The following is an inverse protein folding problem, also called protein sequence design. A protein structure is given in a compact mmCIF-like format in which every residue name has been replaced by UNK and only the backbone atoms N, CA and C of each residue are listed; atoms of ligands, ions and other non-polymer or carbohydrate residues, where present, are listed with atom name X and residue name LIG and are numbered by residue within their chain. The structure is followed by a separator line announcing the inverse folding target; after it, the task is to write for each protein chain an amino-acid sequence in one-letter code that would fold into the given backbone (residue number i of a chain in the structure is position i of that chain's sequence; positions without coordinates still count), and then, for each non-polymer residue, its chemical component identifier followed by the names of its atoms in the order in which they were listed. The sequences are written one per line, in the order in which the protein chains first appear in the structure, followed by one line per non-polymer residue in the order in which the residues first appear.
data_IF_947213717239
#
_entry.id   IF_947213717239
#
_cell.length_a   1.000
_cell.length_b   1.000
_cell.length_c   1.000
_cell.angle_alpha   90.00
_cell.angle_beta   90.00
_cell.angle_gamma   90.00
#
_symmetry.space_group_name_H-M   'P 1'
#
loop_
_entity.id
_entity.type
_entity.pdbx_description
1 polymer ?
#
# COMPACT_ATOMS: atom_id res chain seq x y z
N UNK A 1 -5.63 12.39 -14.96
CA UNK A 1 -5.10 11.72 -13.80
C UNK A 1 -4.71 10.25 -14.04
N UNK A 2 -3.47 9.78 -14.14
CA UNK A 2 -2.70 8.54 -14.47
C UNK A 2 -3.94 7.33 -13.28
N UNK A 3 -4.76 6.64 -13.59
CA UNK A 3 -5.11 5.78 -12.98
C UNK A 3 -4.73 4.53 -12.68
N UNK A 4 -3.55 4.56 -13.50
CA UNK A 4 -2.63 3.42 -13.44
C UNK A 4 -1.20 3.46 -14.05
N UNK A 5 -0.24 2.82 -13.56
CA UNK A 5 1.17 2.82 -13.87
C UNK A 5 1.51 1.23 -14.35
N UNK A 6 2.16 0.79 -15.14
CA UNK A 6 2.49 -0.53 -15.57
C UNK A 6 4.10 -0.43 -16.26
N UNK A 7 4.57 -1.77 -16.06
CA UNK A 7 5.58 -2.04 -16.93
C UNK A 7 5.19 -3.48 -17.53
N UNK A 8 6.36 -3.72 -18.32
CA UNK A 8 6.26 -5.30 -18.68
C UNK A 8 5.54 -6.21 -18.20
N UNK A 9 5.83 -6.50 -16.86
CA UNK A 9 5.68 -7.78 -15.62
C UNK A 9 3.97 -7.70 -14.87
N UNK A 10 4.10 -5.89 -14.17
CA UNK A 10 2.85 -5.71 -13.84
C UNK A 10 2.21 -4.59 -14.11
N UNK A 11 0.54 -4.69 -14.05
CA UNK A 11 0.04 -3.41 -13.68
C UNK A 11 -0.13 -2.54 -12.45
N UNK A 12 -0.18 -1.89 -12.17
CA UNK A 12 -0.65 -1.05 -11.05
C UNK A 12 -2.14 -0.19 -10.98
N UNK A 13 -3.25 -0.92 -10.69
CA UNK A 13 -4.50 -0.14 -10.85
C UNK A 13 -5.28 0.01 -9.86
N UNK A 14 -6.12 0.96 -10.24
CA UNK A 14 -7.63 1.02 -8.80
C UNK A 14 -8.16 -0.55 -8.71
N UNK A 15 -8.93 -1.03 -7.87
CA UNK A 15 -9.74 -1.89 -7.60
C UNK A 15 -10.87 -1.40 -8.71
N UNK A 16 -11.42 -2.37 -9.37
CA UNK A 16 -12.73 -2.79 -10.11
C UNK A 16 -13.48 -3.81 -9.23
N UNK A 17 -15.08 -3.72 -9.27
CA UNK A 17 -15.73 -4.58 -8.87
C UNK A 17 -15.29 -6.13 -9.24
N UNK A 18 -15.14 -6.22 -10.26
CA UNK A 18 -14.17 -7.35 -11.18
C UNK A 18 -13.55 -8.01 -9.93
N UNK A 19 -12.90 -7.56 -9.40
CA UNK A 19 -11.42 -7.91 -8.78
C UNK A 19 -12.05 -8.53 -7.53
N UNK A 20 -12.82 -8.18 -6.83
CA UNK A 20 -13.67 -8.87 -5.61
C UNK A 20 -13.15 -10.15 -5.42
N UNK A 21 -13.52 -11.07 -6.15
CA UNK A 21 -13.21 -12.19 -5.66
C UNK A 21 -11.36 -12.82 -5.54
N UNK A 22 -10.77 -12.03 -6.48
CA UNK A 22 -9.33 -12.22 -6.05
C UNK A 22 -8.65 -11.38 -4.89
N UNK A 23 -9.59 -10.21 -4.63
CA UNK A 23 -9.48 -9.89 -3.59
C UNK A 23 -9.69 -10.50 -2.52
N UNK A 24 -10.38 -11.47 -2.13
CA UNK A 24 -11.01 -12.28 -1.42
C UNK A 24 -9.72 -13.68 -1.00
N UNK A 25 -9.77 -13.94 -2.13
CA UNK A 25 -8.76 -15.17 -2.24
C UNK A 25 -7.16 -14.31 -1.83
N UNK A 26 -7.02 -13.26 -2.08
CA UNK A 26 -6.03 -12.35 -1.06
C UNK A 26 -5.95 -12.54 0.45
N UNK A 27 -7.12 -12.23 0.85
CA UNK A 27 -7.53 -11.98 2.16
C UNK A 27 -7.08 -13.40 2.92
N UNK A 28 -7.92 -14.11 1.91
CA UNK A 28 -7.68 -15.40 2.36
C UNK A 28 -6.75 -16.13 2.73
N UNK A 29 -5.34 -16.18 2.28
CA UNK A 29 -4.03 -16.60 1.85
C UNK A 29 -3.09 -15.44 3.35
N UNK A 30 -3.48 -14.54 3.62
CA UNK A 30 -2.75 -13.52 4.41
C UNK A 30 -3.44 -14.00 6.30
N UNK A 31 -5.19 -14.68 6.25
CA UNK A 31 -5.47 -15.12 6.81
C UNK A 31 -4.94 -16.49 7.53
N UNK A 32 -4.41 -17.17 6.64
CA UNK A 32 -3.98 -18.38 6.52
C UNK A 32 -2.93 -18.57 7.26
N UNK A 33 -2.03 -17.61 6.62
CA UNK A 33 -0.25 -17.40 6.92
C UNK A 33 0.28 -16.69 7.61
N UNK A 34 -1.04 -15.94 8.06
CA UNK A 34 -0.46 -14.61 9.42
C UNK A 34 -0.03 -13.34 8.41
N UNK A 35 0.64 -12.54 9.29
CA UNK A 35 1.29 -11.10 8.46
C UNK A 35 0.65 -9.81 9.09
N UNK A 36 0.99 -9.40 8.50
CA UNK A 36 0.33 -7.56 8.25
C UNK A 36 -0.48 -7.56 6.90
N UNK A 37 -1.58 -6.84 6.69
CA UNK A 37 -1.81 -6.13 5.15
C UNK A 37 -1.74 -5.17 5.02
N UNK A 38 -0.58 -4.34 4.82
CA UNK A 38 0.08 -3.09 4.84
C UNK A 38 -0.91 -2.47 3.76
N UNK A 39 -1.53 -1.79 3.19
CA UNK A 39 -1.76 -1.04 2.06
C UNK A 39 -2.89 -1.86 1.25
N UNK A 40 -4.22 -2.32 2.15
CA UNK A 40 -5.33 -2.37 1.92
C UNK A 40 -6.53 -2.13 2.47
N UNK A 41 -6.38 -0.89 3.22
CA UNK A 41 -7.93 0.00 3.53
C UNK A 41 -8.51 -0.62 4.50
N UNK A 42 -8.10 -1.34 5.55
CA UNK A 42 -8.15 -2.48 6.31
C UNK A 42 -9.19 -3.75 6.05
N UNK A 43 -8.66 -4.26 5.29
CA UNK A 43 -8.83 -5.63 4.31
C UNK A 43 -9.56 -6.67 5.07
N UNK A 44 -8.78 -7.21 6.23
CA UNK A 44 -8.89 -7.87 7.14
C UNK A 44 -10.15 -8.20 8.13
N UNK A 45 -10.98 -6.83 8.22
CA UNK A 45 -12.22 -6.64 9.05
C UNK A 45 -13.53 -6.68 8.61
N UNK A 46 -13.29 -7.05 7.10
CA UNK A 46 -14.24 -7.45 6.31
C UNK A 46 -14.55 -8.39 5.62
N UNK A 47 -15.79 -9.56 5.77
CA UNK A 47 -16.23 -10.95 5.51
C UNK A 47 -16.63 -10.12 3.97
N UNK A 48 -17.41 -9.29 3.90
CA UNK A 48 -17.94 -8.71 2.43
C UNK A 48 -17.21 -8.26 1.44
N UNK A 49 -16.39 -8.66 0.56
CA UNK A 49 -15.36 -7.34 -0.43
C UNK A 49 -16.67 -6.23 -0.76
N UNK A 50 -17.55 -6.64 -1.09
CA UNK A 50 -18.92 -5.21 -1.50
C UNK A 50 -18.70 -4.45 -0.37
N UNK A 51 -18.70 -4.49 1.10
CA UNK A 51 -18.77 -3.86 2.37
C UNK A 51 -17.41 -3.56 1.95
N UNK A 52 -15.88 -3.90 2.17
CA UNK A 52 -14.77 -3.26 1.70
C UNK A 52 -14.55 -2.53 0.43
N UNK A 53 -15.40 -2.92 -0.83
CA UNK A 53 -15.27 -2.36 -1.40
C UNK A 53 -15.78 -0.63 -1.56
N UNK A 54 -16.92 -0.59 -1.09
CA UNK A 54 -17.83 0.28 -0.88
C UNK A 54 -16.96 1.49 0.52
N UNK A 55 -16.52 1.04 1.28
CA UNK A 55 -15.23 1.49 2.01
C UNK A 55 -14.46 2.28 1.55
N UNK A 56 -13.40 1.59 0.42
CA UNK A 56 -12.33 1.96 -0.24
C UNK A 56 -12.72 3.13 -1.17
N UNK A 57 -13.87 3.03 -1.87
CA UNK A 57 -14.86 4.20 -2.92
C UNK A 57 -15.22 5.48 -1.23
N UNK A 58 -15.69 5.19 -0.36
CA UNK A 58 -16.27 6.38 0.27
C UNK A 58 -14.65 7.30 0.86
N UNK A 59 -13.82 6.08 1.55
CA UNK A 59 -12.38 6.75 1.64
C UNK A 59 -11.69 7.45 0.39
N UNK A 60 -11.95 7.32 -0.89
CA UNK A 60 -10.80 7.89 -2.02
C UNK A 60 -11.03 9.33 -1.98
N UNK A 61 -12.50 9.63 -1.67
CA UNK A 61 -12.74 11.57 -1.62
C UNK A 61 -12.93 11.54 -0.74
N UNK A 62 -12.26 13.29 -0.43
CA UNK A 62 -12.45 13.94 0.38
C UNK A 62 -14.17 14.56 1.46
N UNK A 63 -14.91 14.72 0.31
CA UNK A 63 -16.44 14.79 0.49
C UNK A 63 -17.04 13.71 1.18
N UNK A 64 -16.50 12.15 1.09
CA UNK A 64 -16.91 11.32 1.55
C UNK A 64 -16.08 10.76 2.78
N UNK A 65 -15.10 10.87 2.51
CA UNK A 65 -13.81 10.65 3.95
C UNK A 65 -14.60 11.09 5.10
N UNK A 66 -14.31 10.11 5.81
CA UNK A 66 -14.26 10.35 7.81
C UNK A 66 -13.37 11.16 7.96
N UNK A 67 -13.82 12.51 8.76
CA UNK A 67 -13.69 13.69 9.08
C UNK A 67 -11.81 13.20 9.88
N UNK A 68 -11.82 12.47 10.72
CA UNK A 68 -10.68 12.03 10.58
C UNK A 68 -9.64 11.26 10.12
N UNK A 69 -9.66 11.00 9.17
CA UNK A 69 -9.33 10.10 7.99
C UNK A 69 -8.50 11.40 6.86
N UNK A 70 -7.18 10.72 5.82
CA UNK A 70 -7.46 11.74 5.05
C UNK A 70 -7.69 10.81 3.34
N UNK A 71 -8.01 11.21 2.00
CA UNK A 71 -8.39 10.65 1.05
C UNK A 71 -7.29 9.56 0.63
N UNK A 72 -7.88 8.31 0.82
CA UNK A 72 -6.92 6.95 0.68
C UNK A 72 -6.87 6.53 -0.96
N UNK A 73 -6.14 6.57 -1.58
CA UNK A 73 -6.61 5.71 -3.15
C UNK A 73 -6.25 4.19 -3.00
N UNK A 74 -7.02 3.40 -3.42
CA UNK A 74 -6.66 1.77 -3.10
C UNK A 74 -6.23 1.36 -4.55
N UNK A 75 -5.19 0.53 -4.40
CA UNK A 75 -4.17 0.01 -6.10
C UNK A 75 -4.44 -1.91 -5.36
N UNK A 76 -4.24 -2.32 -6.50
CA UNK A 76 -4.08 -3.33 -6.51
C UNK A 76 -2.71 -3.62 -7.94
N UNK A 77 -1.74 -4.59 -7.52
CA UNK A 77 -0.74 -4.78 -8.58
C UNK A 77 -1.27 -6.23 -9.37
N UNK A 78 -1.92 -6.39 -10.67
CA UNK A 78 -1.96 -7.59 -11.19
C UNK A 78 -0.82 -8.14 -12.65
N UNK A 79 0.03 -8.98 -12.27
CA UNK A 79 0.68 -9.88 -13.10
C UNK A 79 0.01 -9.63 -14.66
N UNK A 80 0.67 -9.20 -16.02
CA UNK A 80 0.04 -9.30 -16.93
C UNK A 80 0.22 -10.50 -17.84
N UNK A 81 0.99 -11.71 -17.17
CA UNK A 81 0.86 -12.74 -18.16
C UNK A 81 -0.21 -13.92 -18.19
N UNK A 82 -0.78 -13.60 -16.36
CA UNK A 82 -2.25 -14.39 -16.62
C UNK A 82 -3.24 -13.24 -15.26
N UNK A 83 -3.28 -12.19 -15.75
CA UNK A 83 -4.64 -11.45 -15.00
C UNK A 83 -4.25 -11.65 -12.96
N UNK A 84 -3.43 -12.53 -12.62
CA UNK A 84 -3.13 -12.77 -11.18
C UNK A 84 -2.89 -11.65 -10.25
N UNK A 85 -3.95 -10.90 -8.95
CA UNK A 85 -3.30 -10.02 -7.95
C UNK A 85 -2.00 -10.89 -7.21
N UNK A 86 -1.14 -10.10 -7.28
CA UNK A 86 -0.20 -10.09 -6.44
C UNK A 86 0.44 -9.21 -5.44
N UNK A 87 0.28 -8.04 -5.41
CA UNK A 87 0.05 -7.23 -4.27
C UNK A 87 -1.46 -6.20 -4.11
N UNK A 88 -1.18 -5.43 -2.80
CA UNK A 88 -2.21 -4.20 -2.55
C UNK A 88 -1.29 -3.42 -2.21
N UNK A 89 -1.93 -2.11 -2.41
CA UNK A 89 -1.05 -0.85 -2.00
C UNK A 89 -1.67 0.51 -1.90
N UNK A 90 -1.95 1.00 -1.14
CA UNK A 90 -2.84 2.04 -0.96
C UNK A 90 -1.86 3.89 -0.64
N UNK A 91 -2.60 4.82 -1.46
CA UNK A 91 -1.49 6.11 -1.55
C UNK A 91 -2.79 7.14 -1.16
N UNK A 92 -2.20 7.48 0.26
CA UNK A 92 -2.23 9.26 0.59
C UNK A 92 -1.96 10.40 0.53
N UNK A 93 -2.41 11.19 -0.17
CA UNK A 93 -1.96 12.38 -0.89
C UNK A 93 -1.68 13.32 0.19
N UNK A 94 -2.35 13.41 1.35
CA UNK A 94 -1.84 14.14 2.41
C UNK A 94 -1.32 13.40 3.59
N UNK A 95 -0.62 13.93 4.74
CA UNK A 95 -0.41 13.52 5.69
C UNK A 95 -1.23 14.06 6.91
N UNK A 96 -1.93 13.52 7.75
CA UNK A 96 -2.09 13.78 9.45
C UNK A 96 -1.21 13.74 10.07
N UNK A 97 -0.97 13.72 11.43
CA UNK A 97 -0.60 13.93 12.64
C UNK A 97 -0.14 12.14 12.39
N UNK A 98 -1.27 10.92 12.66
CA UNK A 98 -0.95 9.50 12.50
C UNK A 98 -0.24 9.39 11.48
N UNK A 99 -0.25 9.66 10.37
CA UNK A 99 0.11 9.33 9.33
C UNK A 99 1.95 9.81 9.37
N UNK A 100 1.52 10.88 9.28
CA UNK A 100 2.81 11.26 9.51
C UNK A 100 3.81 11.18 10.26
N UNK A 101 3.77 10.54 11.66
CA UNK A 101 4.35 9.74 12.74
C UNK A 101 4.26 8.10 12.42
N UNK A 102 3.59 7.58 11.92
CA UNK A 102 3.51 6.00 12.00
C UNK A 102 3.19 5.43 10.34
N UNK A 103 2.33 6.13 9.85
CA UNK A 103 2.16 4.92 8.55
C UNK A 103 3.02 6.00 7.41
N UNK A 104 2.77 7.19 6.87
CA UNK A 104 3.49 7.36 5.70
C UNK A 104 2.27 7.57 4.88
N UNK A 105 2.85 8.17 3.63
CA UNK A 105 1.82 8.10 2.08
C UNK A 105 1.70 6.65 1.97
N UNK A 106 2.31 5.62 1.65
CA UNK A 106 2.29 4.48 0.97
C UNK A 106 2.12 3.35 2.21
N UNK A 107 0.92 2.49 1.99
CA UNK A 107 1.27 0.95 2.58
C UNK A 107 1.20 0.06 1.38
N UNK A 108 1.95 -1.11 1.63
CA UNK A 108 2.02 -2.01 0.68
C UNK A 108 2.16 -3.49 0.66
N UNK A 109 1.54 -4.43 0.66
CA UNK A 109 1.96 -5.80 0.80
C UNK A 109 1.79 -6.62 -0.72
N UNK A 110 2.82 -7.98 -0.26
CA UNK A 110 2.48 -8.36 -1.78
C UNK A 110 2.18 -10.03 -1.01
N UNK A 111 1.04 -10.87 -1.67
CA UNK A 111 0.79 -12.01 -1.33
C UNK A 111 1.74 -12.77 -1.11
N UNK A 112 1.97 -13.65 -0.06
CA UNK A 112 2.77 -14.71 0.26
C UNK A 112 3.66 -15.67 -0.47
N UNK A 113 2.46 -16.47 -1.20
CA UNK A 113 3.20 -17.28 -2.75
C UNK A 113 3.68 -16.05 -3.39
N UNK A 114 3.60 -14.93 -3.87
CA UNK A 114 4.35 -14.60 -4.59
C UNK A 114 5.28 -13.69 -4.23
N UNK A 115 5.91 -13.60 -2.92
CA UNK A 115 7.18 -12.95 -2.66
C UNK A 115 8.70 -13.43 -2.87
N UNK A 116 9.37 -12.71 -2.22
CA UNK A 116 11.10 -13.24 -2.81
C UNK A 116 11.20 -13.08 -4.56
N UNK A 117 10.46 -12.07 -5.05
CA UNK A 117 9.94 -12.44 -6.79
C UNK A 117 10.34 -10.92 -7.32
N UNK A 118 10.81 -10.28 -6.20
CA UNK A 118 11.00 -8.80 -7.05
C UNK A 118 9.62 -7.91 -7.11
N UNK A 119 8.81 -8.24 -7.24
CA UNK A 119 7.11 -7.73 -7.27
C UNK A 119 6.91 -6.27 -5.97
N UNK A 120 7.55 -6.45 -4.52
CA UNK A 120 7.37 -5.45 -4.03
C UNK A 120 8.15 -3.77 -4.71
N UNK A 121 9.15 -3.96 -5.32
CA UNK A 121 10.47 -3.46 -5.69
C UNK A 121 9.11 -2.49 -6.76
N UNK A 122 8.38 -3.78 -7.89
CA UNK A 122 8.02 -3.20 -9.15
C UNK A 122 6.99 -2.53 -8.71
N UNK A 123 6.33 -2.60 -7.68
CA UNK A 123 4.98 -2.07 -7.09
C UNK A 123 5.43 -0.77 -6.51
N UNK A 124 6.20 -0.81 -5.88
CA UNK A 124 6.68 0.32 -5.60
C UNK A 124 7.02 1.55 -6.43
N UNK A 125 8.11 1.15 -7.45
CA UNK A 125 8.44 2.02 -9.05
C UNK A 125 7.24 2.38 -9.46
N UNK A 126 6.61 1.61 -9.94
CA UNK A 126 4.97 2.07 -10.43
C UNK A 126 4.14 3.35 -9.82
N UNK A 127 3.95 2.92 -8.40
CA UNK A 127 3.45 3.84 -7.30
C UNK A 127 4.18 5.31 -7.25
N UNK A 128 5.75 5.12 -7.03
CA UNK A 128 6.25 6.27 -7.38
C UNK A 128 5.94 7.25 -9.10
N UNK A 129 5.60 6.63 -9.38
CA UNK A 129 4.90 7.23 -11.20
C UNK A 129 3.64 7.76 -10.72
N UNK A 130 2.79 7.06 -10.03
CA UNK A 130 1.26 7.20 -9.73
C UNK A 130 1.56 8.52 -8.81
N UNK A 131 2.10 8.67 -7.77
CA UNK A 131 2.15 9.71 -6.77
C UNK A 131 3.24 10.73 -7.88
N UNK A 132 4.39 10.96 -8.46
CA UNK A 132 4.45 12.11 -9.87
C UNK A 132 3.27 12.95 -10.25
N UNK A 133 2.67 11.85 -11.03
CA UNK A 133 1.49 12.28 -11.85
C UNK A 133 0.11 13.31 -10.94
N UNK A 134 0.33 12.80 -9.38
CA UNK A 134 -0.34 13.22 -8.51
C UNK A 134 0.21 14.76 -7.96
N UNK A 135 1.24 15.10 -8.67
CA UNK A 135 1.90 16.69 -8.29
C UNK A 135 3.00 16.18 -6.71
N UNK A 136 2.93 14.98 -6.12
CA UNK A 136 3.99 14.87 -5.30
C UNK A 136 5.22 15.22 -5.27
N UNK A 137 6.21 15.74 -4.34
CA UNK A 137 7.00 15.76 -4.43
C UNK A 137 8.41 14.81 -3.87
N UNK A 138 7.64 14.17 -3.00
CA UNK A 138 8.12 13.52 -1.59
C UNK A 138 7.49 12.55 -1.36
N UNK A 139 7.35 11.38 -1.11
CA UNK A 139 6.42 10.28 0.07
C UNK A 139 7.58 9.88 1.21
N UNK A 140 6.54 9.76 2.07
CA UNK A 140 7.11 8.92 3.03
C UNK A 140 6.40 7.64 3.17
N UNK A 141 7.57 6.75 3.56
CA UNK A 141 7.22 5.00 3.85
C UNK A 141 7.51 4.42 5.17
N UNK A 142 6.87 4.22 5.69
CA UNK A 142 7.65 3.48 7.22
C UNK A 142 7.43 2.32 7.21
N UNK A 143 8.31 1.47 7.92
CA UNK A 143 8.31 -0.03 8.44
C UNK A 143 8.74 -0.73 9.36
N UNK A 144 8.39 -1.51 10.44
CA UNK A 144 8.97 -1.39 11.43
C UNK A 144 10.47 -2.07 11.26
N UNK A 145 11.35 -1.75 12.35
CA UNK A 145 12.80 -2.52 12.30
C UNK A 145 13.12 -3.95 11.96
N UNK A 146 12.35 -5.00 12.61
CA UNK A 146 11.98 -6.06 12.31
C UNK A 146 11.56 -6.46 11.18
N UNK A 147 11.19 -5.53 9.92
CA UNK A 147 11.11 -5.95 8.80
C UNK A 147 11.94 -5.53 7.54
N UNK A 148 13.12 -6.02 7.62
CA UNK A 148 14.57 -6.27 6.74
C UNK A 148 14.24 -6.35 5.31
N UNK A 149 13.13 -6.59 5.25
CA UNK A 149 12.89 -6.68 3.91
C UNK A 149 12.06 -5.74 2.95
N UNK A 150 11.50 -4.56 3.84
CA UNK A 150 10.73 -3.66 3.58
C UNK A 150 11.51 -2.71 3.40
N UNK A 151 12.37 -2.47 4.52
CA UNK A 151 13.33 -1.28 4.86
C UNK A 151 14.74 -1.67 3.58
N UNK A 152 14.98 -2.56 2.83
CA UNK A 152 15.77 -3.10 2.10
C UNK A 152 15.13 -2.18 0.64
N UNK A 153 13.77 -2.68 0.36
CA UNK A 153 13.41 -2.52 -0.83
C UNK A 153 12.86 -0.70 -0.78
N UNK A 154 12.30 -0.16 0.39
CA UNK A 154 12.40 1.59 0.76
C UNK A 154 14.13 2.23 0.01
N UNK A 155 14.87 1.69 1.10
CA UNK A 155 16.14 2.05 0.27
C UNK A 155 16.87 1.73 -0.90
N UNK A 156 16.53 0.55 -1.60
CA UNK A 156 16.66 0.32 -3.38
C UNK A 156 15.58 1.65 -3.85
N UNK A 157 14.63 1.81 -3.19
CA UNK A 157 13.43 2.97 -3.97
C UNK A 157 13.71 4.88 -4.14
N UNK A 158 15.40 4.90 -3.07
CA UNK A 158 15.99 6.03 -3.17
C UNK A 158 15.24 6.70 -1.57
N UNK A 159 14.99 5.62 -0.47
CA UNK A 159 14.55 6.06 0.79
C UNK A 159 16.48 6.65 1.33
N UNK A 160 15.37 7.40 1.90
CA UNK A 160 16.36 8.28 3.18
C UNK A 160 15.82 7.79 4.67
N UNK A 161 16.54 7.32 5.51
CA UNK A 161 16.02 7.15 6.78
C UNK A 161 16.05 8.47 7.43
N UNK A 162 15.08 8.98 7.87
CA UNK A 162 14.87 10.25 8.47
C UNK A 162 15.46 10.16 10.27
N UNK A 163 14.75 8.86 11.01
CA UNK A 163 14.65 8.51 12.03
C UNK A 163 13.84 7.24 12.74
N UNK A 164 13.98 6.84 13.29
CA UNK A 164 13.59 5.68 13.90
C UNK A 164 12.25 6.19 14.99
N UNK A 165 11.40 5.68 15.41
CA UNK A 165 10.36 6.01 16.29
C UNK A 165 9.58 4.69 17.07
N UNK A 166 9.72 5.20 18.36
CA UNK A 166 8.67 3.71 19.23
C UNK A 166 7.25 4.02 18.98
N UNK A 167 6.91 2.98 18.39
CA UNK A 167 5.51 2.68 17.97
C UNK A 167 4.50 2.41 19.89
N UNK A 168 4.43 3.46 20.40
CA UNK A 168 3.63 3.32 21.78
C UNK A 168 2.68 2.17 21.71
N UNK A 169 1.88 1.93 20.60
CA UNK A 169 0.84 0.89 20.55
C UNK A 169 1.44 -0.31 20.86
N UNK A 170 2.43 -0.83 20.71
CA UNK A 170 3.13 -2.13 20.43
C UNK A 170 4.08 -1.89 20.72
N UNK A 171 5.15 -0.94 21.43
CA UNK A 171 6.25 -0.94 22.20
C UNK A 171 7.64 -1.22 20.63
N UNK A 172 7.33 -1.14 19.86
CA UNK A 172 8.33 -1.52 18.45
C UNK A 172 8.80 -0.13 17.76
N UNK A 173 10.34 -0.64 17.35
CA UNK A 173 10.90 0.73 16.55
C UNK A 173 10.09 0.67 15.01
N UNK A 174 9.50 1.77 15.11
CA UNK A 174 9.44 2.15 13.48
C UNK A 174 10.50 3.12 12.73
N UNK A 175 10.86 2.51 11.91
CA UNK A 175 11.85 3.52 10.83
C UNK A 175 11.05 3.99 9.86
N UNK A 176 11.50 5.60 9.83
CA UNK A 176 10.47 6.48 9.15
C UNK A 176 11.30 6.53 7.64
N UNK A 177 11.49 6.36 6.24
CA UNK A 177 11.84 7.00 5.43
C UNK A 177 11.16 8.04 4.38
N UNK A 178 12.08 8.88 4.06
CA UNK A 178 11.79 9.81 3.09
C UNK A 178 12.20 9.44 1.49
N UNK A 179 11.29 9.39 0.42
CA UNK A 179 11.66 8.95 -0.98
C UNK A 179 11.45 10.48 -1.71
N UNK A 180 12.14 11.29 -2.16
CA UNK A 180 12.43 12.34 -3.43
C UNK A 180 11.76 11.46 -4.33
N UNK A 181 10.70 12.07 -5.00
CA UNK A 181 9.92 11.46 -6.45
C UNK A 181 10.32 12.25 -7.48
#
# INVERSE_FOLDING_TARGET
MLEKAENEILTLRKVLPSDLNAVARYRVEFLEKGGSMDGCSNLRRYDDMNEWYDWIQKVEHRETCPEHWVPDTQYISVRRSDGRLIGMLDIRKELNEDLLNFYGNIGYSIRHSERRKGYAAMQLKLAKEICRNMGMKKILISCYKENPASAKIILRSGGVLENEVVDQRNGKILQRYWITL
#
